data_IF_231793510751
#
_entry.id   IF_231793510751
#
_cell.length_a   1.000
_cell.length_b   1.000
_cell.length_c   1.000
_cell.angle_alpha   90.00
_cell.angle_beta   90.00
_cell.angle_gamma   90.00
#
_symmetry.space_group_name_H-M   'P 1'
#
loop_
_entity.id
_entity.type
_entity.pdbx_description
1 polymer ?
#
# COMPACT_ATOMS: atom_id res chain seq x y z
N UNK A 1 24.02 5.44 -11.40
CA UNK A 1 22.73 5.42 -11.81
C UNK A 1 22.35 4.10 -11.21
N UNK A 2 21.03 4.51 -10.19
CA UNK A 2 20.79 2.72 -9.69
C UNK A 2 19.61 2.34 -10.96
N UNK A 3 19.92 0.94 -11.34
CA UNK A 3 19.58 0.08 -11.92
C UNK A 3 17.85 0.43 -11.78
N UNK A 4 16.61 0.32 -12.86
CA UNK A 4 15.61 0.78 -13.31
C UNK A 4 14.41 -0.81 -11.96
N UNK A 5 15.49 -1.65 -11.99
CA UNK A 5 14.64 -2.65 -10.95
C UNK A 5 14.75 -2.97 -9.97
N UNK A 6 16.01 -2.02 -9.18
CA UNK A 6 16.44 -1.56 -7.85
C UNK A 6 14.94 -0.40 -7.50
N UNK A 7 14.29 0.34 -8.61
CA UNK A 7 13.52 1.21 -8.05
C UNK A 7 12.22 0.34 -8.17
N UNK A 8 11.85 -0.35 -8.86
CA UNK A 8 10.67 -1.05 -8.73
C UNK A 8 10.85 -1.97 -7.65
N UNK A 9 12.04 -2.70 -7.22
CA UNK A 9 11.84 -3.36 -5.97
C UNK A 9 11.44 -2.43 -4.39
N UNK A 10 12.09 -0.97 -4.66
CA UNK A 10 11.76 -0.22 -3.19
C UNK A 10 10.24 0.41 -3.83
N UNK A 11 9.97 0.36 -4.89
CA UNK A 11 8.31 0.49 -5.09
C UNK A 11 7.57 -0.42 -4.25
N UNK A 12 7.63 -1.70 -4.51
CA UNK A 12 6.98 -2.84 -4.28
C UNK A 12 7.14 -3.20 -2.45
N UNK A 13 8.61 -2.77 -1.81
CA UNK A 13 8.95 -2.47 -0.46
C UNK A 13 7.93 -1.81 0.67
N UNK A 14 8.15 -0.28 -0.38
CA UNK A 14 7.71 0.38 0.51
C UNK A 14 5.92 0.15 0.15
N UNK A 15 5.43 0.07 -0.60
CA UNK A 15 3.95 -0.72 -0.88
C UNK A 15 3.34 -1.52 -0.10
N UNK A 16 4.47 -2.80 0.50
CA UNK A 16 4.02 -3.96 1.26
C UNK A 16 4.04 -3.39 2.34
N UNK A 17 4.96 -2.11 2.94
CA UNK A 17 5.29 -1.90 4.25
C UNK A 17 3.64 -1.24 4.99
N UNK A 18 3.50 0.23 3.81
CA UNK A 18 2.43 0.79 4.26
C UNK A 18 1.05 -0.16 4.39
N UNK A 19 1.10 -1.33 3.81
CA UNK A 19 -0.44 -2.06 3.92
C UNK A 19 0.02 -2.43 5.40
N UNK A 20 1.10 -2.98 5.72
CA UNK A 20 1.24 -3.25 6.93
C UNK A 20 1.17 -2.23 7.81
N UNK A 21 1.80 -1.21 7.94
CA UNK A 21 1.50 -0.02 9.14
C UNK A 21 -0.21 0.57 8.87
N UNK A 22 -0.92 0.21 8.08
CA UNK A 22 -2.02 0.54 8.28
C UNK A 22 -2.89 -0.78 9.03
N UNK A 23 -2.67 -1.82 8.88
CA UNK A 23 -3.05 -2.81 9.59
C UNK A 23 -2.44 -2.36 11.08
N UNK A 24 -0.70 -2.38 11.02
CA UNK A 24 -0.55 -2.23 12.50
C UNK A 24 -1.47 -0.88 13.43
N UNK A 25 -1.88 -0.04 12.78
CA UNK A 25 -2.28 0.86 13.43
C UNK A 25 -3.89 0.45 14.17
N UNK A 26 -4.74 -0.19 12.78
CA UNK A 26 -5.97 -0.97 13.82
C UNK A 26 -5.48 -1.88 15.04
N UNK A 27 -4.42 -2.76 14.79
CA UNK A 27 -3.76 -3.28 16.15
C UNK A 27 -3.72 -2.74 17.50
N UNK A 28 -2.81 -1.54 16.85
CA UNK A 28 -2.54 -0.38 18.02
C UNK A 28 -3.70 0.38 19.05
N UNK A 29 -4.55 0.44 17.98
CA UNK A 29 -5.82 1.06 17.95
C UNK A 29 -6.82 0.05 19.04
N UNK A 30 -7.09 -1.31 18.89
CA UNK A 30 -8.05 -2.15 19.49
C UNK A 30 -6.85 -2.76 20.68
N UNK A 31 -5.64 -2.34 20.66
CA UNK A 31 -4.90 -2.44 22.20
C UNK A 31 -4.39 -4.06 21.99
N UNK A 32 -4.16 -4.77 21.09
CA UNK A 32 -3.85 -6.22 20.89
C UNK A 32 -2.02 -6.07 21.16
N UNK A 33 -1.65 -5.50 22.27
CA UNK A 33 -0.22 -5.79 22.27
C UNK A 33 -0.08 -7.55 22.77
N UNK A 34 -0.67 -7.76 23.66
CA UNK A 34 -0.38 -9.22 24.52
C UNK A 34 -0.69 -10.36 23.52
N UNK A 35 -1.03 -10.63 22.17
CA UNK A 35 -1.13 -11.28 21.35
C UNK A 35 -0.41 -11.22 19.83
N UNK A 36 0.32 -9.99 20.21
CA UNK A 36 0.99 -9.55 18.95
C UNK A 36 2.24 -9.76 19.46
N UNK A 37 2.84 -9.90 20.86
CA UNK A 37 3.95 -9.77 21.33
C UNK A 37 5.08 -10.74 20.12
N UNK A 38 5.26 -11.69 19.72
CA UNK A 38 5.54 -12.58 19.07
C UNK A 38 6.07 -12.39 18.21
N UNK A 39 4.88 -11.82 17.26
CA UNK A 39 5.10 -11.51 15.66
C UNK A 39 6.12 -10.66 15.25
N UNK A 40 6.96 -9.81 15.72
CA UNK A 40 7.80 -8.91 15.48
C UNK A 40 9.55 -9.16 15.57
N UNK A 41 9.19 -10.22 16.71
CA UNK A 41 10.41 -11.39 17.03
C UNK A 41 10.89 -12.74 15.88
N UNK A 42 9.28 -13.23 15.89
CA UNK A 42 9.54 -14.05 14.76
C UNK A 42 9.45 -13.65 13.20
N UNK A 43 9.02 -12.44 12.64
CA UNK A 43 8.73 -11.82 11.30
C UNK A 43 10.37 -11.45 11.09
N UNK A 44 11.22 -10.60 12.24
CA UNK A 44 12.43 -10.11 12.25
C UNK A 44 13.27 -11.29 11.88
N UNK A 45 13.29 -12.67 13.26
CA UNK A 45 14.16 -13.75 12.70
C UNK A 45 13.97 -14.12 11.54
N UNK A 46 12.80 -14.11 10.86
CA UNK A 46 12.65 -14.86 9.34
C UNK A 46 13.04 -14.00 8.51
N UNK A 47 13.03 -13.09 8.81
CA UNK A 47 13.50 -11.78 7.85
C UNK A 47 15.41 -11.78 7.38
N UNK A 48 16.19 -12.12 8.60
CA UNK A 48 17.23 -12.52 8.71
C UNK A 48 17.39 -13.57 8.31
N UNK A 49 16.97 -15.17 8.47
CA UNK A 49 17.40 -15.91 7.82
C UNK A 49 17.32 -15.87 6.56
N UNK A 50 15.80 -15.32 5.37
CA UNK A 50 16.01 -14.95 4.83
C UNK A 50 16.86 -14.40 4.14
N UNK A 51 17.55 -13.14 4.62
CA UNK A 51 18.42 -11.99 3.79
C UNK A 51 19.11 -12.97 3.88
N UNK A 52 20.22 -13.45 5.00
CA UNK A 52 21.63 -14.49 5.19
C UNK A 52 21.55 -15.39 3.49
N UNK A 53 20.44 -15.98 3.37
CA UNK A 53 20.42 -16.97 2.66
C UNK A 53 20.33 -15.95 0.93
N UNK A 54 18.81 -15.04 0.62
CA UNK A 54 18.64 -14.17 -0.29
C UNK A 54 20.06 -13.06 -1.01
N UNK A 55 20.78 -12.77 -0.29
CA UNK A 55 21.78 -11.96 -0.04
C UNK A 55 22.93 -12.45 -1.50
N UNK A 56 23.28 -13.59 -0.66
CA UNK A 56 24.29 -14.34 -1.27
C UNK A 56 24.43 -14.62 -3.26
N UNK A 57 22.52 -14.97 -3.60
CA UNK A 57 22.07 -15.13 -5.03
C UNK A 57 22.14 -13.73 -5.61
N UNK A 58 21.49 -12.92 -4.97
CA UNK A 58 21.05 -11.60 -5.53
C UNK A 58 21.18 -10.41 -4.82
N UNK A 59 22.35 -10.25 -4.19
CA UNK A 59 22.79 -9.16 -3.25
C UNK A 59 22.28 -7.98 -3.14
N UNK A 60 21.94 -7.12 -3.10
CA UNK A 60 20.83 -5.82 -2.53
C UNK A 60 19.68 -6.10 -3.12
N UNK A 61 18.98 -6.99 -4.34
CA UNK A 61 18.14 -7.02 -4.40
C UNK A 61 17.16 -8.25 -3.73
N UNK A 62 18.10 -9.20 -3.00
CA UNK A 62 18.17 -10.35 -1.66
C UNK A 62 17.87 -9.71 -0.49
N UNK A 63 18.27 -8.57 -0.23
CA UNK A 63 17.66 -7.97 0.85
C UNK A 63 16.24 -7.05 0.88
N UNK A 64 16.12 -6.19 -0.38
CA UNK A 64 15.10 -6.04 -0.41
C UNK A 64 13.93 -7.29 0.27
N UNK A 65 14.03 -8.04 -0.96
CA UNK A 65 12.97 -8.87 -1.41
C UNK A 65 12.90 -9.79 0.16
N UNK A 66 13.52 -10.67 0.62
CA UNK A 66 13.73 -11.13 2.14
C UNK A 66 12.68 -10.02 3.18
N UNK A 67 13.11 -8.65 2.93
CA UNK A 67 12.26 -8.18 4.04
C UNK A 67 10.52 -7.99 3.80
N UNK A 68 10.76 -7.93 1.91
CA UNK A 68 9.04 -7.71 1.84
C UNK A 68 8.41 -9.17 1.61
N UNK A 69 9.20 -10.61 1.55
CA UNK A 69 8.71 -12.04 2.09
C UNK A 69 8.15 -12.20 3.00
N UNK A 70 9.31 -12.06 4.15
CA UNK A 70 8.88 -12.12 5.81
C UNK A 70 7.84 -11.34 6.04
N UNK A 71 7.22 -10.21 5.55
CA UNK A 71 6.43 -9.45 5.82
C UNK A 71 5.26 -9.93 5.38
N UNK A 72 5.23 -10.46 4.15
CA UNK A 72 4.17 -10.75 3.68
C UNK A 72 3.56 -12.29 3.95
N UNK A 73 4.25 -13.05 4.00
CA UNK A 73 4.02 -14.71 4.40
C UNK A 73 4.19 -14.83 5.84
N UNK A 74 5.04 -13.63 7.06
CA UNK A 74 4.80 -14.31 8.47
C UNK A 74 3.99 -12.97 8.91
N UNK A 75 4.68 -11.70 8.82
CA UNK A 75 3.90 -10.96 9.22
C UNK A 75 2.91 -10.39 9.41
N UNK A 76 2.17 -10.10 8.15
CA UNK A 76 1.09 -9.90 7.68
C UNK A 76 -0.13 -11.03 7.80
N UNK A 77 -0.13 -12.09 7.38
CA UNK A 77 -1.26 -13.21 7.77
C UNK A 77 -0.98 -13.38 9.42
N UNK A 78 0.12 -13.34 10.03
CA UNK A 78 0.08 -13.77 11.49
C UNK A 78 -0.93 -12.10 11.96
N UNK A 79 -1.08 -11.10 11.63
CA UNK A 79 -1.52 -10.14 12.28
C UNK A 79 -2.57 -9.90 12.07
N UNK A 80 -3.40 -10.72 10.18
CA UNK A 80 -4.29 -10.42 9.94
C UNK A 80 -5.84 -11.42 11.07
N UNK A 81 -4.80 -12.51 10.84
CA UNK A 81 -5.23 -13.75 12.02
C UNK A 81 -5.54 -13.24 13.38
N UNK A 82 -4.50 -12.49 13.79
CA UNK A 82 -5.35 -12.26 15.07
C UNK A 82 -6.11 -10.82 14.68
N UNK A 83 -6.40 -10.05 14.13
CA UNK A 83 -6.86 -8.83 14.18
C UNK A 83 -8.13 -9.81 13.56
N UNK A 84 -8.62 -10.32 13.14
CA UNK A 84 -9.66 -11.10 12.72
C UNK A 84 -10.11 -12.51 13.74
N UNK A 85 -9.40 -12.87 14.50
CA UNK A 85 -9.80 -13.52 15.94
C UNK A 85 -10.26 -12.86 17.21
N UNK A 86 -9.99 -11.36 17.51
CA UNK A 86 -10.02 -11.36 19.10
C UNK A 86 -10.73 -9.80 18.46
N UNK A 87 -11.31 -9.00 17.39
CA UNK A 87 -11.61 -7.81 17.20
C UNK A 87 -12.46 -8.00 16.28
N UNK A 88 -12.33 -8.40 15.07
CA UNK A 88 -13.37 -9.02 14.71
C UNK A 88 -13.84 -10.26 14.02
N UNK A 89 -15.11 -10.56 13.57
CA UNK A 89 -15.48 -11.73 13.28
C UNK A 89 -14.73 -12.19 11.85
N UNK A 90 -14.49 -14.01 12.24
CA UNK A 90 -13.60 -14.56 10.80
C UNK A 90 -14.57 -14.64 9.62
N UNK A 91 -15.76 -14.24 9.37
CA UNK A 91 -16.79 -14.23 8.38
C UNK A 91 -16.46 -13.07 7.33
N UNK A 92 -15.58 -11.74 8.11
CA UNK A 92 -15.25 -11.01 7.22
C UNK A 92 -13.92 -10.59 6.63
N UNK A 93 -12.59 -11.59 6.97
CA UNK A 93 -11.62 -12.24 6.31
C UNK A 93 -11.60 -12.12 5.40
N UNK A 94 -12.60 -12.88 4.32
CA UNK A 94 -12.72 -12.96 3.33
C UNK A 94 -13.18 -11.95 2.40
N UNK A 95 -14.05 -11.15 3.41
CA UNK A 95 -14.35 -9.56 2.38
C UNK A 95 -13.34 -8.74 2.28
N UNK A 96 -12.14 -8.59 3.60
CA UNK A 96 -11.16 -8.02 3.45
C UNK A 96 -10.26 -8.41 2.97
N UNK A 97 -9.99 -9.91 2.52
CA UNK A 97 -8.89 -10.15 1.65
C UNK A 97 -9.08 -10.17 0.43
N UNK A 98 -10.85 -10.06 -0.17
CA UNK A 98 -11.30 -9.76 -1.66
C UNK A 98 -10.88 -8.04 -1.66
N UNK A 99 -11.30 -7.61 -0.94
CA UNK A 99 -11.01 -6.00 -0.80
C UNK A 99 -9.68 -5.27 -1.08
N UNK A 100 -8.51 -6.16 -0.32
CA UNK A 100 -7.14 -5.64 -0.82
C UNK A 100 -6.52 -5.99 -1.61
N UNK A 101 -6.95 -7.04 -2.19
CA UNK A 101 -6.46 -7.66 -3.38
C UNK A 101 -7.26 -6.84 -4.77
N UNK A 102 -8.18 -6.30 -4.69
CA UNK A 102 -8.98 -5.18 -5.34
C UNK A 102 -8.34 -4.20 -5.30
N UNK A 103 -7.14 -3.59 -4.16
CA UNK A 103 -6.83 -2.62 -4.41
C UNK A 103 -5.40 -2.60 -5.20
N UNK A 104 -4.85 -3.42 -4.50
CA UNK A 104 -3.55 -3.89 -4.97
C UNK A 104 -3.96 -4.14 -6.46
N UNK A 105 -5.17 -4.91 -7.50
CA UNK A 105 -4.75 -4.40 -8.89
C UNK A 105 -4.76 -3.30 -9.67
N UNK A 106 -5.89 -2.21 -8.31
CA UNK A 106 -6.40 -0.88 -9.10
C UNK A 106 -5.23 0.22 -9.14
N UNK A 107 -4.21 -0.13 -7.74
CA UNK A 107 -2.51 0.38 -7.76
C UNK A 107 -1.76 -0.41 -9.15
N UNK A 108 -1.67 -1.29 -9.29
CA UNK A 108 -0.87 -1.76 -10.55
C UNK A 108 -1.40 -1.81 -11.48
N UNK A 109 -2.46 -1.09 -11.84
CA UNK A 109 -3.51 -0.62 -13.05
C UNK A 109 -2.73 1.16 -12.89
N UNK A 110 -2.85 1.99 -12.41
CA UNK A 110 -2.36 2.65 -12.18
C UNK A 110 -0.54 3.14 -12.33
N UNK A 111 0.10 2.53 -11.78
CA UNK A 111 1.48 2.19 -12.43
C UNK A 111 1.62 2.30 -13.79
N UNK A 112 0.65 1.31 -14.18
CA UNK A 112 1.07 0.55 -15.54
C UNK A 112 0.16 1.64 -16.61
N UNK A 113 -0.51 2.42 -16.63
CA UNK A 113 -1.14 3.65 -16.92
C UNK A 113 -0.11 5.28 -16.73
N UNK A 114 0.12 5.17 -15.62
CA UNK A 114 1.35 5.85 -15.38
C UNK A 114 2.68 6.19 -16.71
N UNK A 115 3.07 4.55 -16.10
CA UNK A 115 4.47 4.20 -16.89
C UNK A 115 4.28 4.56 -18.33
N UNK A 116 2.90 3.39 -18.96
CA UNK A 116 2.55 4.29 -20.10
C UNK A 116 2.68 5.30 -21.09
N UNK A 117 1.96 6.34 -20.19
CA UNK A 117 1.66 7.86 -20.66
C UNK A 117 2.83 8.62 -20.07
N UNK A 118 3.93 8.07 -19.52
CA UNK A 118 5.38 9.00 -18.87
C UNK A 118 6.07 8.17 -20.18
N UNK A 119 6.04 7.50 -20.75
CA UNK A 119 6.70 6.76 -21.98
C UNK A 119 6.97 7.32 -22.95
N UNK A 120 5.50 8.44 -23.36
CA UNK A 120 5.57 8.86 -24.46
C UNK A 120 6.05 10.55 -24.62
N UNK A 121 6.71 10.80 -23.37
CA UNK A 121 7.05 12.14 -23.03
C UNK A 121 8.47 12.29 -22.89
N UNK A 122 8.74 13.21 -24.15
CA UNK A 122 10.53 13.09 -24.71
C UNK A 122 10.85 14.56 -24.78
N UNK A 123 10.84 15.36 -23.44
CA UNK A 123 11.53 16.51 -23.89
C UNK A 123 12.58 16.73 -23.22
N UNK A 124 12.90 18.36 -23.16
CA UNK A 124 14.24 18.39 -22.32
C UNK A 124 14.22 18.17 -20.77
N UNK A 125 15.51 17.81 -20.32
CA UNK A 125 15.41 17.20 -19.06
C UNK A 125 14.49 17.84 -17.65
N UNK A 126 14.31 18.79 -17.69
CA UNK A 126 13.97 19.71 -16.52
C UNK A 126 12.24 19.78 -16.68
N UNK A 127 12.00 19.44 -18.42
CA UNK A 127 10.55 19.91 -18.26
C UNK A 127 10.08 18.57 -18.45
N UNK A 128 10.83 17.63 -18.25
CA UNK A 128 10.49 16.65 -18.47
C UNK A 128 10.35 15.53 -17.10
N UNK A 129 11.00 16.28 -16.46
CA UNK A 129 10.48 15.60 -14.74
C UNK A 129 9.92 16.39 -13.89
N UNK A 130 9.45 17.60 -14.73
CA UNK A 130 7.89 18.26 -14.02
C UNK A 130 6.93 17.50 -14.69
N UNK A 131 6.52 17.45 -15.99
CA UNK A 131 5.78 16.94 -16.38
C UNK A 131 5.06 15.69 -16.32
N UNK A 132 6.08 14.56 -16.07
CA UNK A 132 5.90 13.13 -15.51
C UNK A 132 5.86 13.70 -13.86
N UNK A 133 6.24 14.31 -13.40
CA UNK A 133 5.62 14.63 -11.47
C UNK A 133 4.37 15.33 -11.70
N UNK A 134 3.73 16.17 -12.70
CA UNK A 134 2.37 16.45 -12.90
C UNK A 134 1.37 14.94 -13.21
N UNK A 135 1.99 14.27 -14.71
CA UNK A 135 1.32 13.25 -14.51
C UNK A 135 1.14 12.18 -13.32
N UNK A 136 2.09 11.70 -12.93
CA UNK A 136 2.28 10.67 -11.78
C UNK A 136 1.13 11.34 -10.31
N UNK A 137 1.02 12.47 -10.30
CA UNK A 137 -0.08 13.17 -9.41
C UNK A 137 -1.74 12.82 -9.95
N UNK A 138 -1.66 13.12 -10.92
CA UNK A 138 -2.72 13.73 -11.69
C UNK A 138 -3.54 12.22 -11.90
N UNK A 139 -2.73 11.36 -12.82
CA UNK A 139 -3.38 10.34 -13.31
C UNK A 139 -3.88 9.36 -12.83
N UNK A 140 -3.21 8.60 -11.55
CA UNK A 140 -3.38 8.13 -10.08
C UNK A 140 -4.59 8.60 -9.29
N UNK A 141 -4.72 9.79 -9.13
CA UNK A 141 -5.46 10.48 -8.13
C UNK A 141 -7.11 10.26 -9.05
N UNK A 142 -7.36 10.46 -10.61
CA UNK A 142 -8.43 10.89 -11.46
C UNK A 142 -9.09 8.86 -11.42
N UNK A 143 -7.89 8.10 -11.59
CA UNK A 143 -7.99 6.57 -11.51
C UNK A 143 -8.50 6.41 -10.19
N UNK A 144 -8.48 6.70 -9.36
CA UNK A 144 -8.79 6.52 -8.03
C UNK A 144 -10.29 6.85 -7.89
N UNK A 145 -10.51 7.79 -8.19
CA UNK A 145 -12.00 8.87 -7.80
C UNK A 145 -12.49 7.99 -8.89
N UNK A 146 -12.55 7.49 -9.92
CA UNK A 146 -13.41 6.51 -10.55
C UNK A 146 -13.87 5.39 -10.00
N UNK A 147 -12.52 4.96 -9.62
CA UNK A 147 -12.86 3.34 -9.35
C UNK A 147 -13.60 3.71 -7.83
N UNK A 148 -13.58 4.66 -6.97
CA UNK A 148 -14.00 4.50 -5.63
C UNK A 148 -15.40 5.58 -4.99
N UNK A 149 -15.59 6.69 -6.40
CA UNK A 149 -16.21 7.12 -6.58
C UNK A 149 -18.14 6.72 -6.03
N UNK A 150 -18.42 5.10 -6.40
CA UNK A 150 -19.50 4.45 -6.09
C UNK A 150 -19.81 3.74 -4.58
N UNK A 151 -18.63 3.58 -3.99
CA UNK A 151 -18.33 2.89 -2.46
C UNK A 151 -18.37 3.94 -1.63
N UNK A 152 -18.79 3.24 -0.43
CA UNK A 152 -19.62 3.61 0.74
C UNK A 152 -18.40 4.53 1.30
N UNK A 153 -17.33 4.01 1.20
CA UNK A 153 -15.85 4.46 2.16
C UNK A 153 -15.53 5.94 1.60
N UNK A 154 -15.64 5.94 0.26
CA UNK A 154 -15.83 7.08 -0.20
C UNK A 154 -16.25 8.40 0.05
N UNK A 155 -17.80 8.07 0.05
CA UNK A 155 -18.56 9.07 0.57
C UNK A 155 -18.30 8.80 2.11
N UNK A 156 -17.83 8.13 3.14
CA UNK A 156 -17.39 8.24 4.43
C UNK A 156 -16.41 9.39 4.54
N UNK A 157 -14.96 8.92 3.39
CA UNK A 157 -13.91 10.47 3.38
C UNK A 157 -14.51 11.66 3.23
N UNK A 158 -15.56 11.99 2.24
CA UNK A 158 -15.72 12.94 1.81
C UNK A 158 -16.50 13.73 3.19
N UNK A 159 -17.20 13.05 3.77
CA UNK A 159 -17.91 13.69 5.08
C UNK A 159 -16.76 14.40 5.77
N UNK A 160 -15.98 13.33 6.17
CA UNK A 160 -14.99 14.04 7.13
C UNK A 160 -14.61 14.95 6.80
N UNK A 161 -13.82 14.97 5.16
CA UNK A 161 -13.30 16.36 4.75
C UNK A 161 -14.41 17.46 5.03
N UNK A 162 -15.29 17.44 4.99
CA UNK A 162 -16.09 18.40 4.80
C UNK A 162 -16.67 18.58 5.97
N UNK A 163 -16.70 18.06 7.01
CA UNK A 163 -16.26 18.29 8.45
C UNK A 163 -15.14 18.67 8.76
N UNK A 164 -13.72 18.58 9.01
CA UNK A 164 -12.52 19.11 9.13
C UNK A 164 -12.57 20.56 8.62
N UNK A 165 -12.87 20.53 6.98
CA UNK A 165 -13.29 22.06 6.15
C UNK A 165 -14.22 22.80 6.75
N UNK A 166 -15.28 22.69 7.87
CA UNK A 166 -16.55 23.09 8.43
C UNK A 166 -16.98 23.63 7.13
N UNK A 167 -17.50 22.96 6.27
CA UNK A 167 -18.02 22.84 4.79
C UNK A 167 -17.77 23.35 4.34
N UNK A 168 -16.68 24.56 4.32
CA UNK A 168 -15.85 24.72 3.14
C UNK A 168 -15.84 24.37 1.76
N UNK A 169 -16.02 23.85 1.42
CA UNK A 169 -15.60 23.15 0.08
C UNK A 169 -16.82 22.37 -0.45
N UNK A 170 -18.18 22.33 0.33
CA UNK A 170 -19.25 21.28 -0.09
C UNK A 170 -18.53 20.44 -1.10
N UNK A 171 -18.14 19.49 -0.68
CA UNK A 171 -17.93 18.49 -1.52
C UNK A 171 -18.43 17.13 -1.64
N UNK A 172 -19.68 17.22 -0.67
CA UNK A 172 -20.87 15.69 -0.78
C UNK A 172 -21.48 16.54 -2.05
N UNK A 173 -22.03 17.66 -1.77
CA UNK A 173 -22.95 18.06 -3.03
C UNK A 173 -22.47 18.06 -4.44
N UNK A 174 -21.12 18.47 -4.68
CA UNK A 174 -20.36 18.16 -5.92
C UNK A 174 -20.33 16.64 -6.54
N UNK A 175 -19.81 15.87 -5.78
CA UNK A 175 -19.57 14.38 -6.02
C UNK A 175 -20.14 13.67 -5.56
N UNK A 176 -21.60 13.53 -5.10
CA UNK A 176 -22.76 12.77 -5.08
C UNK A 176 -23.49 12.74 -6.48
#
# INVERSE_FOLDING_TARGET
MLSFSVVICFCIYYFVYEINQLINTYKDAAGMWHEDRWRPLVTALTNLVMNLIMVQFWGIYGVMLSTVLSTVFVGMPWLIHNLFTVVFERKQLLGYIKTLFFYVIIVAISCFVCGFICSFINLSILVTLIVRGIVCVIVPNIIYLVAFRKKKEFKGCIKLLDRMTKGKLKLEKRLS
#
